data_IF_677747787390
#
_entry.id   IF_677747787390
#
_cell.length_a   1.000
_cell.length_b   1.000
_cell.length_c   1.000
_cell.angle_alpha   90.00
_cell.angle_beta   90.00
_cell.angle_gamma   90.00
#
_symmetry.space_group_name_H-M   'P 1'
#
loop_
_entity.id
_entity.type
_entity.pdbx_description
1 polymer ?
#
# COMPACT_ATOMS: atom_id res chain seq x y z
N UNK A 1 7.75 -3.55 3.69
CA UNK A 1 6.30 -3.45 3.81
C UNK A 1 5.81 -2.12 4.79
N UNK A 2 5.23 -1.29 4.22
CA UNK A 2 4.30 -0.38 4.87
C UNK A 2 2.41 0.02 5.16
N UNK A 3 2.70 -0.48 6.16
CA UNK A 3 1.01 -0.76 6.71
C UNK A 3 1.01 0.43 7.20
N UNK A 4 -0.68 0.80 6.14
CA UNK A 4 -1.44 2.23 6.33
C UNK A 4 -2.54 1.71 7.23
N UNK A 5 -2.33 2.46 8.50
CA UNK A 5 -3.81 2.68 9.68
C UNK A 5 -4.68 3.04 9.13
N UNK A 6 -5.72 2.53 9.60
CA UNK A 6 -7.14 3.20 8.82
C UNK A 6 -8.26 3.23 10.07
N UNK A 7 -8.82 4.38 10.38
CA UNK A 7 -9.86 4.73 11.82
C UNK A 7 -10.50 3.45 11.69
N UNK A 8 -10.90 3.10 12.85
CA UNK A 8 -11.92 1.95 13.24
C UNK A 8 -11.62 0.39 13.49
N UNK A 9 -9.82 0.10 12.30
CA UNK A 9 -9.91 -0.78 11.66
C UNK A 9 -8.68 -1.54 12.75
N UNK A 10 -8.34 -1.06 14.12
CA UNK A 10 -7.40 -1.77 14.92
C UNK A 10 -7.15 -3.61 15.37
N UNK A 11 -8.50 -4.17 14.98
CA UNK A 11 -8.14 -5.20 15.37
C UNK A 11 -8.02 -5.66 13.98
N UNK A 12 -8.19 -5.69 12.88
CA UNK A 12 -7.56 -5.87 11.83
C UNK A 12 -6.19 -5.92 11.23
N UNK A 13 -5.34 -4.64 12.15
CA UNK A 13 -4.22 -4.45 11.93
C UNK A 13 -3.07 -5.45 12.81
N UNK A 14 -3.98 -6.34 13.96
CA UNK A 14 -3.27 -7.29 14.34
C UNK A 14 -2.81 -8.44 13.81
N UNK A 15 -4.44 -8.97 12.70
CA UNK A 15 -4.24 -9.98 11.80
C UNK A 15 -3.09 -9.86 11.01
N UNK A 16 -3.30 -8.73 10.35
CA UNK A 16 -2.10 -8.38 9.17
C UNK A 16 -0.29 -8.18 9.84
N UNK A 17 -0.14 -7.93 10.73
CA UNK A 17 0.78 -7.64 11.39
C UNK A 17 1.38 -9.34 11.83
N UNK A 18 0.73 -9.74 12.14
CA UNK A 18 0.78 -11.24 12.90
C UNK A 18 0.85 -12.32 11.57
N UNK A 19 0.56 -11.91 10.42
CA UNK A 19 0.68 -12.81 9.25
C UNK A 19 1.81 -12.51 8.34
N UNK A 20 1.93 -11.09 8.45
CA UNK A 20 3.56 -10.46 7.99
C UNK A 20 4.83 -10.98 8.23
N UNK A 21 4.35 -11.26 9.33
CA UNK A 21 5.12 -12.04 10.46
C UNK A 21 6.04 -13.26 10.07
N UNK A 22 4.98 -14.10 9.41
CA UNK A 22 5.34 -15.60 9.18
C UNK A 22 5.63 -15.23 7.56
N UNK A 23 5.70 -14.34 6.94
CA UNK A 23 6.45 -14.26 5.25
C UNK A 23 8.17 -14.05 6.00
N UNK A 24 8.81 -14.71 5.25
CA UNK A 24 10.03 -14.78 5.37
C UNK A 24 10.74 -13.81 4.78
N UNK A 25 10.25 -13.52 3.54
CA UNK A 25 10.87 -12.34 2.41
C UNK A 25 10.25 -10.81 3.14
N UNK A 26 9.65 -11.04 3.84
CA UNK A 26 9.11 -9.69 4.50
C UNK A 26 10.89 -8.99 5.52
N UNK A 27 11.47 -8.11 4.69
CA UNK A 27 12.88 -7.87 5.48
C UNK A 27 12.47 -6.99 6.91
N UNK A 28 11.30 -6.05 6.50
CA UNK A 28 10.67 -5.51 7.91
C UNK A 28 8.96 -4.86 7.56
N UNK A 29 8.47 -4.61 8.50
CA UNK A 29 6.80 -4.11 8.71
C UNK A 29 7.30 -2.36 9.39
N UNK A 30 6.94 -1.60 8.27
CA UNK A 30 6.93 -0.37 8.97
C UNK A 30 5.27 -0.07 9.34
N UNK A 31 4.78 0.09 10.44
CA UNK A 31 3.33 0.38 10.52
C UNK A 31 3.32 2.05 10.76
N UNK A 32 2.56 2.94 9.85
CA UNK A 32 2.46 4.27 9.62
C UNK A 32 1.38 4.23 10.82
N UNK A 33 1.73 4.63 12.14
CA UNK A 33 0.70 5.17 13.18
C UNK A 33 0.48 6.71 12.90
N UNK A 34 -1.13 7.39 12.89
CA UNK A 34 -1.38 8.78 12.79
C UNK A 34 -1.76 8.99 14.21
N UNK A 35 -1.04 9.82 14.91
CA UNK A 35 -1.57 10.48 16.21
C UNK A 35 -2.92 10.54 16.18
N UNK A 36 -4.16 11.12 15.23
CA UNK A 36 -5.08 11.53 15.26
C UNK A 36 -5.81 10.06 15.80
N UNK A 37 -5.06 8.89 15.56
CA UNK A 37 -5.98 7.93 16.18
C UNK A 37 -5.88 7.35 17.60
N UNK A 38 -5.00 8.12 18.05
CA UNK A 38 -4.93 7.94 19.74
C UNK A 38 -3.63 7.73 19.84
N UNK A 39 -3.37 6.69 21.21
CA UNK A 39 -2.16 6.41 21.91
C UNK A 39 -1.65 5.02 20.70
N UNK A 40 -0.44 4.48 20.37
CA UNK A 40 -0.37 3.09 20.24
C UNK A 40 -0.81 1.91 20.85
N UNK A 41 -1.35 1.23 20.55
CA UNK A 41 -2.01 0.12 20.83
C UNK A 41 -0.90 -0.79 21.71
N UNK A 42 -0.96 -0.90 23.09
CA UNK A 42 -0.23 -1.79 24.35
C UNK A 42 0.61 -3.01 23.66
N UNK A 43 -0.48 -3.75 22.79
CA UNK A 43 0.23 -5.06 22.09
C UNK A 43 0.81 -5.07 21.43
N UNK A 44 1.30 -3.65 20.56
CA UNK A 44 1.98 -3.39 19.33
C UNK A 44 3.58 -3.18 19.70
N UNK A 45 3.72 -2.75 20.77
CA UNK A 45 5.02 -2.64 21.18
C UNK A 45 5.53 -3.67 21.84
N UNK A 46 4.40 -5.44 22.18
CA UNK A 46 4.83 -6.33 22.81
C UNK A 46 5.21 -7.29 21.83
N UNK A 47 3.91 -7.29 20.72
CA UNK A 47 5.08 -7.59 19.38
C UNK A 47 6.38 -8.40 19.64
N UNK A 48 7.35 -7.16 20.08
CA UNK A 48 8.94 -7.89 20.77
C UNK A 48 9.67 -8.35 19.28
N UNK A 49 9.29 -8.02 17.67
CA UNK A 49 9.64 -8.38 16.65
C UNK A 49 10.48 -7.63 16.16
N UNK A 50 11.79 -8.05 16.00
CA UNK A 50 12.75 -6.66 15.68
C UNK A 50 12.51 -6.48 13.84
N UNK A 51 11.68 -7.03 13.23
CA UNK A 51 10.81 -6.41 11.87
C UNK A 51 10.23 -5.45 11.84
N UNK A 52 9.27 -5.02 13.12
CA UNK A 52 8.49 -4.12 13.22
C UNK A 52 9.09 -3.07 13.69
N UNK A 53 8.54 -1.49 13.17
CA UNK A 53 9.03 -0.56 13.02
C UNK A 53 7.63 0.63 12.90
N UNK A 54 6.93 1.19 14.17
CA UNK A 54 6.14 2.41 14.24
C UNK A 54 6.51 3.59 13.97
N UNK A 55 6.01 4.18 12.66
CA UNK A 55 6.29 5.29 12.13
C UNK A 55 5.39 6.45 12.60
N UNK A 56 5.30 7.76 13.71
CA UNK A 56 4.18 8.02 14.15
C UNK A 56 4.47 9.23 13.19
N UNK A 57 3.17 9.78 12.55
CA UNK A 57 3.08 10.75 11.93
C UNK A 57 1.82 11.83 12.79
N UNK A 58 1.94 13.17 12.72
CA UNK A 58 1.55 14.09 13.23
C UNK A 58 0.88 14.59 12.16
N UNK A 59 0.27 14.49 10.85
CA UNK A 59 -0.21 13.99 9.57
C UNK A 59 -1.18 13.49 9.55
N UNK A 60 -2.28 13.78 10.00
CA UNK A 60 -3.54 13.23 9.68
C UNK A 60 -4.38 12.97 8.15
N UNK A 61 -3.84 13.98 7.32
CA UNK A 61 -3.89 12.63 6.13
C UNK A 61 -3.91 11.56 5.80
N UNK A 62 -4.43 10.67 4.43
CA UNK A 62 -4.32 9.42 4.05
C UNK A 62 -2.75 9.56 3.56
N UNK A 63 -2.21 10.66 3.03
CA UNK A 63 -1.28 10.99 2.54
C UNK A 63 0.37 10.62 3.25
N UNK A 64 -0.18 10.82 4.86
CA UNK A 64 0.93 10.29 5.43
C UNK A 64 1.68 8.68 4.97
N UNK A 65 1.28 8.14 4.58
CA UNK A 65 2.35 6.58 4.24
C UNK A 65 2.86 6.97 3.11
N UNK A 66 2.72 7.82 2.24
CA UNK A 66 3.77 8.14 1.54
C UNK A 66 4.87 9.33 1.42
N UNK A 67 5.01 9.39 3.19
CA UNK A 67 6.27 10.37 3.80
C UNK A 67 6.74 9.38 4.14
N UNK A 68 7.95 9.18 3.67
CA UNK A 68 9.28 8.32 4.51
C UNK A 68 9.49 8.87 5.84
N UNK A 69 9.36 8.83 6.74
CA UNK A 69 9.97 9.04 8.56
C UNK A 69 10.79 8.60 8.75
N UNK A 70 11.08 6.84 8.26
CA UNK A 70 12.54 5.91 8.33
C UNK A 70 12.68 5.49 7.00
N UNK A 71 13.62 5.21 6.61
CA UNK A 71 14.35 4.46 5.50
C UNK A 71 14.50 2.97 5.28
N UNK A 72 13.90 2.63 4.31
CA UNK A 72 13.56 1.53 4.79
C UNK A 72 14.36 0.84 3.90
N UNK A 73 14.64 -0.89 4.47
CA UNK A 73 15.79 -1.37 4.18
C UNK A 73 16.11 -2.04 2.91
N UNK A 74 14.71 -1.66 1.90
CA UNK A 74 15.22 -2.59 0.27
C UNK A 74 14.93 -1.50 -0.29
N UNK A 75 14.92 -1.18 -1.45
CA UNK A 75 14.36 -0.15 -2.74
C UNK A 75 13.21 -0.87 -3.09
N UNK A 76 12.35 -2.18 -2.78
CA UNK A 76 11.33 -2.09 -2.90
C UNK A 76 10.35 -2.04 -1.89
N UNK A 77 9.45 -1.04 -2.05
CA UNK A 77 8.06 -0.91 -0.27
C UNK A 77 6.90 -1.97 -1.21
N UNK A 78 6.11 -2.65 -0.62
CA UNK A 78 5.63 -2.49 -0.83
C UNK A 78 4.42 -1.96 0.31
N UNK A 79 3.50 -1.16 -0.28
CA UNK A 79 2.45 -0.44 0.48
C UNK A 79 1.12 -1.30 0.70
N UNK A 80 0.50 -1.23 1.95
CA UNK A 80 -0.93 -2.21 2.05
C UNK A 80 -1.63 -1.45 3.29
N UNK A 81 -3.04 -1.37 2.89
CA UNK A 81 -3.48 -1.21 3.95
C UNK A 81 -4.09 -2.38 5.64
N UNK A 82 -4.27 -1.96 6.45
CA UNK A 82 -4.44 -2.79 7.81
C UNK A 82 -5.50 -3.38 7.56
N UNK A 83 -6.61 -3.35 6.95
CA UNK A 83 -7.43 -4.75 6.36
C UNK A 83 -7.48 -5.86 5.20
N UNK A 84 -6.13 -5.53 4.14
CA UNK A 84 -5.52 -6.51 3.21
C UNK A 84 -4.68 -7.39 3.79
N UNK A 85 -5.21 -8.62 3.17
CA UNK A 85 -4.38 -9.59 3.57
C UNK A 85 -4.33 -10.74 2.20
N UNK A 86 -3.20 -11.01 1.99
CA UNK A 86 -2.76 -12.11 0.28
C UNK A 86 -1.81 -12.67 1.17
N UNK A 87 -1.91 -14.14 0.67
CA UNK A 87 -0.58 -15.04 1.29
C UNK A 87 0.89 -14.75 0.85
N UNK A 88 1.89 -15.16 1.79
CA UNK A 88 3.34 -14.26 1.59
C UNK A 88 3.56 -14.86 -0.06
N UNK A 89 3.46 -16.29 -0.78
CA UNK A 89 3.53 -16.57 -1.86
C UNK A 89 2.79 -15.48 -3.19
N UNK A 90 1.78 -14.84 -2.82
CA UNK A 90 1.71 -13.85 -3.69
C UNK A 90 2.77 -12.86 -3.27
N UNK A 91 2.50 -12.21 -2.32
CA UNK A 91 3.36 -11.01 -2.18
C UNK A 91 4.84 -11.31 -2.41
N UNK A 92 5.62 -12.62 -3.02
CA UNK A 92 6.58 -13.12 -3.21
C UNK A 92 6.97 -12.96 -4.70
N UNK A 93 5.73 -13.35 -5.57
CA UNK A 93 5.48 -13.42 -6.89
C UNK A 93 5.24 -12.11 -6.73
N UNK A 94 4.44 -11.21 -6.40
CA UNK A 94 4.67 -9.81 -6.76
C UNK A 94 5.85 -8.67 -6.72
N UNK A 95 6.66 -9.11 -5.74
CA UNK A 95 7.81 -8.36 -5.74
C UNK A 95 8.82 -8.99 -6.47
N UNK A 96 8.91 -10.33 -7.02
CA UNK A 96 9.34 -10.75 -8.25
C UNK A 96 8.93 -10.02 -9.65
N UNK A 97 8.04 -9.93 -9.36
CA UNK A 97 7.47 -9.12 -11.10
C UNK A 97 7.91 -7.88 -11.02
N UNK A 98 7.75 -6.95 -9.11
CA UNK A 98 8.19 -5.32 -9.31
C UNK A 98 9.92 -5.34 -9.95
N UNK A 99 10.35 -6.10 -9.03
CA UNK A 99 11.86 -6.84 -9.31
C UNK A 99 12.67 -6.39 -10.15
N UNK A 100 11.84 -7.04 -11.74
CA UNK A 100 12.02 -6.73 -12.82
C UNK A 100 11.74 -5.69 -13.78
N UNK A 101 10.89 -4.80 -12.84
CA UNK A 101 10.50 -3.40 -13.40
C UNK A 101 10.00 -2.13 -12.45
N UNK A 102 11.37 -2.10 -11.77
CA UNK A 102 11.68 -0.96 -10.73
C UNK A 102 10.65 0.29 -10.84
N UNK A 103 10.76 0.56 -11.91
CA UNK A 103 10.08 2.23 -12.79
C UNK A 103 8.93 1.78 -12.96
N UNK A 104 8.39 0.92 -12.59
CA UNK A 104 6.53 0.93 -12.60
C UNK A 104 5.99 0.18 -11.24
N UNK A 105 4.59 0.69 -10.36
CA UNK A 105 4.11 0.11 -9.40
C UNK A 105 3.69 -1.66 -10.16
N UNK A 106 3.60 -2.58 -9.11
CA UNK A 106 3.33 -3.47 -9.53
C UNK A 106 1.94 -3.61 -8.13
N UNK A 107 0.93 -4.06 -8.87
CA UNK A 107 -0.35 -4.09 -7.62
C UNK A 107 -1.44 -4.85 -8.15
N UNK A 108 -2.76 -5.15 -7.07
CA UNK A 108 -3.46 -6.24 -7.40
C UNK A 108 -4.90 -5.54 -7.47
N UNK A 109 -4.62 -4.58 -7.84
CA UNK A 109 -5.95 -3.53 -7.80
C UNK A 109 -6.19 -2.95 -8.91
N UNK A 110 -6.47 -3.29 -10.30
CA UNK A 110 -6.25 -2.27 -11.16
C UNK A 110 -7.38 -1.43 -11.52
N UNK A 111 -7.45 -0.03 -11.72
CA UNK A 111 -8.70 0.88 -12.20
C UNK A 111 -8.55 1.36 -13.80
N UNK A 112 -9.60 2.05 -14.16
CA UNK A 112 -9.01 2.57 -15.20
C UNK A 112 -10.13 3.93 -15.61
N UNK A 113 -9.44 4.76 -15.97
CA UNK A 113 -10.20 5.69 -16.23
C UNK A 113 -11.07 5.89 -17.90
N UNK A 114 -12.21 6.26 -18.05
CA UNK A 114 -13.02 6.10 -19.10
C UNK A 114 -13.32 7.72 -19.62
N UNK A 115 -13.37 7.96 -20.66
CA UNK A 115 -14.32 9.73 -21.34
C UNK A 115 -15.67 9.31 -21.90
N UNK A 116 -15.95 9.79 -20.61
CA UNK A 116 -17.82 10.00 -20.34
C UNK A 116 -18.57 11.19 -21.31
N UNK A 117 -18.00 12.03 -21.54
CA UNK A 117 -18.16 12.87 -22.43
C UNK A 117 -17.34 13.69 -23.07
N UNK A 118 -17.35 14.35 -24.50
CA UNK A 118 -16.79 15.01 -24.72
C UNK A 118 -17.41 16.17 -25.46
N UNK A 119 -17.31 17.66 -24.87
CA UNK A 119 -17.80 18.65 -25.16
C UNK A 119 -17.89 19.13 -26.63
N UNK A 120 -18.12 19.80 -27.09
CA UNK A 120 -18.59 20.51 -28.37
C UNK A 120 -17.17 21.42 -28.64
N UNK A 121 -16.05 21.87 -27.59
CA UNK A 121 -15.09 22.54 -27.76
C UNK A 121 -13.88 21.72 -26.86
N UNK A 122 -13.91 20.50 -27.36
CA UNK A 122 -13.21 18.94 -26.94
C UNK A 122 -12.65 18.97 -25.30
N UNK A 123 -13.49 19.53 -24.68
CA UNK A 123 -13.43 18.90 -23.43
C UNK A 123 -13.41 18.10 -23.07
N UNK A 124 -13.32 17.02 -22.31
CA UNK A 124 -13.27 15.77 -22.02
C UNK A 124 -13.57 15.50 -20.47
N UNK A 125 -14.98 14.95 -20.28
CA UNK A 125 -15.42 13.97 -19.04
C UNK A 125 -14.82 13.10 -18.99
N UNK A 126 -13.87 12.99 -17.09
CA UNK A 126 -13.62 11.60 -17.18
C UNK A 126 -14.31 11.04 -16.21
N UNK A 127 -13.99 9.68 -16.10
CA UNK A 127 -15.06 8.81 -15.52
C UNK A 127 -13.90 7.63 -14.91
N UNK A 128 -14.12 7.24 -13.52
CA UNK A 128 -13.08 6.57 -12.69
C UNK A 128 -14.05 5.25 -12.48
N UNK A 129 -13.20 3.92 -12.68
CA UNK A 129 -13.79 2.42 -12.73
C UNK A 129 -13.01 1.28 -12.21
N UNK A 130 -13.75 0.26 -12.46
CA UNK A 130 -13.08 -0.95 -12.85
C UNK A 130 -12.87 -1.03 -14.19
N UNK A 131 -11.91 -1.99 -14.54
CA UNK A 131 -11.84 -2.54 -15.87
C UNK A 131 -12.64 -3.21 -16.51
N UNK A 132 -13.17 -3.15 -17.89
CA UNK A 132 -14.19 -3.21 -18.33
C UNK A 132 -14.09 -4.83 -18.75
N UNK A 133 -15.26 -5.39 -18.65
CA UNK A 133 -15.33 -7.33 -18.90
C UNK A 133 -13.92 -7.81 -19.87
N UNK A 134 -14.20 -9.20 -19.26
CA UNK A 134 -13.34 -10.11 -19.93
C UNK A 134 -12.47 -10.02 -21.28
N UNK A 135 -10.93 -9.78 -21.66
CA UNK A 135 -11.37 -9.66 -23.05
C UNK A 135 -10.91 -8.73 -23.41
N UNK A 136 -10.69 -7.48 -22.64
CA UNK A 136 -10.32 -6.11 -22.68
C UNK A 136 -9.36 -5.81 -21.25
N UNK A 137 -8.24 -6.42 -21.09
CA UNK A 137 -7.82 -5.87 -19.56
C UNK A 137 -6.96 -5.24 -19.66
N UNK A 138 -7.08 -3.69 -20.30
CA UNK A 138 -7.16 -2.49 -20.55
C UNK A 138 -7.39 -1.79 -18.73
N UNK A 139 -6.05 -1.35 -18.19
CA UNK A 139 -6.12 -0.87 -17.05
C UNK A 139 -5.19 0.53 -17.35
N UNK A 140 -5.51 1.41 -16.32
CA UNK A 140 -4.51 3.22 -16.37
C UNK A 140 -4.42 3.12 -14.90
N UNK A 141 -4.48 2.52 -14.28
CA UNK A 141 -4.52 2.78 -12.78
C UNK A 141 -3.87 1.32 -11.60
N UNK A 142 -3.22 1.49 -11.13
CA UNK A 142 -2.68 0.36 -9.47
C UNK A 142 -3.07 1.67 -8.77
N UNK A 143 -3.89 0.80 -7.67
CA UNK A 143 -4.31 1.21 -6.10
C UNK A 143 -3.15 0.83 -5.63
N UNK A 144 -2.47 1.97 -4.63
CA UNK A 144 -1.52 1.50 -3.87
C UNK A 144 -2.29 1.03 -2.60
N UNK A 145 -3.13 0.13 -2.40
CA UNK A 145 -3.75 -0.42 -1.34
C UNK A 145 -2.96 -1.47 -1.04
N UNK A 146 -2.51 -2.24 -1.90
CA UNK A 146 -1.87 -3.29 -1.77
C UNK A 146 -0.84 -3.27 -3.11
N UNK A 147 0.09 -2.40 -3.37
CA UNK A 147 1.18 -2.30 -4.35
C UNK A 147 2.72 -2.49 -3.61
N UNK A 148 3.63 -2.47 -4.89
CA UNK A 148 4.95 -2.90 -5.14
C UNK A 148 5.34 -1.08 -5.76
N UNK A 149 6.00 -0.56 -5.34
CA UNK A 149 6.95 0.62 -5.81
C UNK A 149 8.26 0.73 -5.56
N UNK A 150 9.08 1.46 -6.08
CA UNK A 150 10.27 1.33 -5.66
C UNK A 150 10.27 2.69 -4.55
N UNK A 151 11.35 2.97 -3.25
CA UNK A 151 11.01 4.34 -2.22
C UNK A 151 11.31 5.29 -2.74
N UNK A 152 12.33 5.67 -4.04
CA UNK A 152 12.12 7.16 -4.47
C UNK A 152 10.87 7.61 -4.76
N UNK A 153 10.03 7.15 -4.73
CA UNK A 153 8.40 7.96 -5.34
C UNK A 153 8.19 8.13 -3.74
N UNK A 154 8.34 7.93 -2.41
CA UNK A 154 8.02 8.38 -1.78
C UNK A 154 8.93 9.38 -0.97
N UNK A 155 10.44 9.59 -1.56
CA UNK A 155 11.06 11.28 -1.26
C UNK A 155 10.67 12.04 -1.73
N UNK A 156 10.62 13.00 -1.08
CA UNK A 156 10.58 14.57 -1.24
C UNK A 156 11.54 15.64 -0.76
#
# INVERSE_FOLDING_TARGET
VRVNTRPHHRKSLRVVLNHLLTCDSVAQIQVVWRKSRGDIPKWLPQLHESKIVVEEHEDESPNAQFNLRQEPPTAGILLQEDDVLRPCKAMDTGFAIWSLNPDRMVGYEARRHTVLQTSTNGDEQWGYGYPQKEGQNQYSFVLSRFAFLHKDYLRS
#
